data_IF_712081023115
#
_entry.id   IF_712081023115
#
_cell.length_a   1.000
_cell.length_b   1.000
_cell.length_c   1.000
_cell.angle_alpha   90.00
_cell.angle_beta   90.00
_cell.angle_gamma   90.00
#
_symmetry.space_group_name_H-M   'P 1'
#
loop_
_entity.id
_entity.type
_entity.pdbx_description
1 polymer ?
#
# COMPACT_ATOMS: atom_id res chain seq x y z
N UNK A 1 -41.09 19.76 3.86
CA UNK A 1 -40.29 19.59 3.29
C UNK A 1 -39.63 18.91 3.25
N UNK A 2 -39.55 17.24 3.16
CA UNK A 2 -38.35 16.37 3.64
C UNK A 2 -37.76 16.33 2.41
N UNK A 3 -36.39 16.71 2.44
CA UNK A 3 -34.82 17.11 1.42
C UNK A 3 -35.03 15.24 1.71
N UNK A 4 -34.93 14.51 1.10
CA UNK A 4 -34.08 13.28 0.98
C UNK A 4 -32.69 13.07 0.64
N UNK A 5 -31.72 13.04 1.75
CA UNK A 5 -30.10 12.48 0.91
C UNK A 5 -30.43 11.60 0.10
N UNK A 6 -30.72 10.34 -0.77
CA UNK A 6 -29.77 9.90 -1.54
C UNK A 6 -28.61 9.19 -1.12
N UNK A 7 -28.50 8.66 -0.49
CA UNK A 7 -27.51 7.54 -0.21
C UNK A 7 -26.79 7.73 -1.49
N UNK A 8 -25.97 7.63 -2.24
CA UNK A 8 -25.62 6.52 -3.55
C UNK A 8 -24.62 5.86 -2.56
N UNK A 9 -25.15 4.41 -2.95
CA UNK A 9 -23.68 3.38 -2.61
C UNK A 9 -22.57 3.86 -3.06
N UNK A 10 -21.50 4.01 -1.96
CA UNK A 10 -20.34 4.34 -1.84
C UNK A 10 -19.60 2.93 -2.71
N UNK A 11 -19.05 3.05 -3.84
CA UNK A 11 -18.14 2.03 -4.55
C UNK A 11 -16.68 1.84 -3.81
N UNK A 12 -17.87 -0.13 -2.92
CA UNK A 12 -16.69 -0.33 -2.21
C UNK A 12 -16.20 -1.33 -2.83
N UNK A 13 -14.67 -2.25 -3.51
CA UNK A 13 -14.69 -3.29 -3.87
C UNK A 13 -13.89 -3.96 -3.46
N UNK A 14 -14.35 -4.59 -2.36
CA UNK A 14 -13.38 -6.16 -1.83
C UNK A 14 -12.72 -7.24 -2.72
N UNK A 15 -11.87 -6.88 -2.77
CA UNK A 15 -11.21 -8.28 -3.14
C UNK A 15 -10.78 -9.14 -1.99
N UNK A 16 -10.59 -10.47 -2.40
CA UNK A 16 -10.62 -11.82 -1.27
C UNK A 16 -10.09 -12.49 -2.28
N UNK A 17 -8.77 -13.31 -2.26
CA UNK A 17 -8.23 -14.06 -2.73
C UNK A 17 -7.21 -14.95 -2.19
N UNK A 18 -8.18 -16.55 -2.48
CA UNK A 18 -7.29 -17.53 -1.32
C UNK A 18 -6.42 -18.52 -2.53
N UNK A 19 -5.91 -18.75 -2.18
CA UNK A 19 -4.70 -19.73 -2.71
C UNK A 19 -4.48 -21.18 -1.96
N UNK A 20 -4.46 -21.98 -2.74
CA UNK A 20 -4.19 -23.41 -1.58
C UNK A 20 -2.99 -24.13 -2.59
N UNK A 21 -2.42 -24.60 -1.99
CA UNK A 21 -1.36 -25.32 -2.91
C UNK A 21 -1.71 -27.27 -3.25
N UNK A 22 -1.04 -27.46 -4.25
CA UNK A 22 -1.77 -28.81 -4.64
C UNK A 22 -1.42 -29.92 -3.07
N UNK A 23 -1.90 -31.00 -3.12
CA UNK A 23 -2.38 -32.13 -1.86
C UNK A 23 -1.32 -33.14 -2.18
N UNK A 24 -0.76 -33.13 -0.85
CA UNK A 24 -0.18 -34.12 0.09
C UNK A 24 1.06 -34.65 -0.20
N UNK A 25 1.55 -34.83 -1.40
CA UNK A 25 2.74 -35.32 -2.21
C UNK A 25 3.94 -34.41 -2.64
N UNK A 26 4.14 -32.67 -2.76
CA UNK A 26 3.97 -32.00 -3.18
C UNK A 26 5.21 -31.09 -1.76
N UNK A 27 6.69 -31.24 -2.04
CA UNK A 27 7.29 -30.17 -1.00
C UNK A 27 6.73 -28.73 -0.56
N UNK A 28 6.94 -27.97 0.44
CA UNK A 28 6.46 -26.56 0.54
C UNK A 28 6.73 -26.02 -0.64
N UNK A 29 5.95 -24.68 -0.85
CA UNK A 29 6.38 -23.89 -2.37
C UNK A 29 6.79 -22.48 -1.59
N UNK A 30 7.14 -21.18 -2.61
CA UNK A 30 6.69 -20.25 -2.04
C UNK A 30 5.66 -19.49 -2.72
N UNK A 31 5.48 -19.13 -1.89
CA UNK A 31 4.39 -18.09 -2.13
C UNK A 31 4.50 -16.18 -1.83
N UNK A 32 4.72 -15.80 -3.38
CA UNK A 32 4.94 -13.66 -3.03
C UNK A 32 3.27 -13.89 -4.11
N UNK A 33 2.71 -12.91 -3.04
CA UNK A 33 1.72 -12.02 -3.22
C UNK A 33 1.77 -10.69 -3.45
N UNK A 34 1.34 -10.07 -4.76
CA UNK A 34 1.82 -8.13 -4.33
C UNK A 34 0.16 -7.88 -5.04
N UNK A 35 -0.55 -7.29 -4.77
CA UNK A 35 -1.70 -6.24 -4.95
C UNK A 35 -1.17 -5.14 -5.87
N UNK A 36 -1.30 -5.38 -7.29
CA UNK A 36 -0.29 -4.37 -7.87
C UNK A 36 -1.26 -3.29 -8.10
N UNK A 37 -1.95 -2.33 -7.52
CA UNK A 37 -3.02 -1.22 -7.51
C UNK A 37 -2.67 0.22 -8.23
N UNK A 38 -3.11 -0.07 -9.72
CA UNK A 38 -2.37 1.64 -10.38
C UNK A 38 -3.39 2.40 -10.16
N UNK A 39 -2.87 3.44 -9.95
CA UNK A 39 -3.75 4.85 -9.76
C UNK A 39 -3.24 5.71 -11.06
N UNK A 40 -4.43 6.30 -11.86
CA UNK A 40 -3.57 7.56 -12.88
C UNK A 40 -4.34 9.19 -12.53
N UNK A 41 -4.63 9.00 -13.78
CA UNK A 41 -5.83 10.63 -13.68
C UNK A 41 -7.37 9.44 -13.34
N UNK A 42 -8.31 10.72 -12.85
CA UNK A 42 -7.74 11.58 -11.61
C UNK A 42 -7.24 11.37 -10.37
N UNK A 43 -7.01 10.23 -9.90
CA UNK A 43 -7.00 9.77 -8.55
C UNK A 43 -5.17 10.71 -8.26
N UNK A 44 -4.33 10.27 -9.64
CA UNK A 44 -3.10 11.09 -9.27
C UNK A 44 -3.07 12.60 -10.07
N UNK A 45 -2.91 13.33 -9.91
CA UNK A 45 -3.08 14.97 -10.65
C UNK A 45 -2.33 15.98 -9.30
N UNK A 46 -1.46 16.99 -10.00
CA UNK A 46 -0.80 17.93 -8.97
C UNK A 46 -1.80 18.22 -7.73
N UNK A 47 -1.36 17.86 -6.35
CA UNK A 47 -1.76 18.72 -5.55
C UNK A 47 -2.48 17.42 -4.62
N UNK A 48 -2.28 16.25 -5.20
CA UNK A 48 -2.42 14.87 -4.73
C UNK A 48 -1.43 14.88 -3.60
N UNK A 49 -2.05 14.28 -2.47
CA UNK A 49 -1.29 13.94 -1.47
C UNK A 49 -1.48 12.21 -0.52
N UNK A 50 -0.75 11.63 -0.76
CA UNK A 50 -0.55 10.20 -0.06
C UNK A 50 -0.23 10.28 1.41
N UNK A 51 -1.32 10.02 2.15
CA UNK A 51 -1.12 9.30 3.96
C UNK A 51 -1.48 8.26 4.13
N UNK A 52 -0.07 7.68 4.91
CA UNK A 52 0.00 6.17 5.45
C UNK A 52 0.19 6.63 7.28
N UNK A 53 0.01 5.55 8.38
CA UNK A 53 1.09 6.08 9.06
C UNK A 53 1.92 4.93 9.15
N UNK A 54 3.61 5.06 8.68
CA UNK A 54 4.71 3.96 8.34
C UNK A 54 5.74 4.85 8.43
N UNK A 55 6.42 4.00 9.24
CA UNK A 55 8.26 4.48 8.86
C UNK A 55 8.41 4.25 7.25
N UNK A 56 9.33 5.09 6.66
CA UNK A 56 9.43 4.92 4.97
C UNK A 56 10.31 4.66 4.74
N UNK A 57 10.85 3.89 3.45
CA UNK A 57 12.61 2.88 3.25
C UNK A 57 12.51 3.50 1.73
N UNK A 58 13.77 4.48 1.63
CA UNK A 58 13.58 4.64 -0.07
C UNK A 58 13.95 3.37 -0.63
N UNK A 59 14.05 2.94 -1.80
CA UNK A 59 14.40 1.64 -2.49
C UNK A 59 15.83 1.70 -2.88
N UNK A 60 16.24 2.78 -3.19
CA UNK A 60 17.43 2.91 -3.77
C UNK A 60 18.00 4.85 -4.11
N UNK A 61 18.94 4.74 -5.02
CA UNK A 61 19.36 6.23 -4.67
C UNK A 61 17.97 7.53 -5.32
N UNK A 62 17.24 6.84 -6.45
CA UNK A 62 16.25 7.88 -6.99
C UNK A 62 15.38 8.24 -6.32
N UNK A 63 15.05 7.05 -5.36
CA UNK A 63 14.07 7.71 -4.49
C UNK A 63 14.63 8.51 -3.28
N UNK A 64 15.82 8.07 -2.70
CA UNK A 64 16.17 8.82 -1.93
C UNK A 64 16.36 10.42 -2.66
N UNK A 65 16.59 10.65 -3.73
CA UNK A 65 16.33 12.12 -4.18
C UNK A 65 15.10 12.72 -4.01
N UNK A 66 14.27 11.78 -3.77
CA UNK A 66 12.65 12.29 -4.05
C UNK A 66 12.45 12.68 -2.63
N UNK A 67 13.25 12.27 -1.55
CA UNK A 67 12.85 11.58 0.04
C UNK A 67 11.74 12.88 0.28
N UNK A 68 12.20 14.61 0.16
CA UNK A 68 11.15 15.72 0.88
C UNK A 68 9.96 15.28 -0.02
N UNK A 69 9.51 14.79 -1.18
CA UNK A 69 8.08 14.74 -1.99
C UNK A 69 7.57 13.43 -2.34
N UNK A 70 8.09 12.55 -1.10
CA UNK A 70 8.10 11.29 -1.38
C UNK A 70 6.29 10.97 -1.04
N UNK A 71 5.16 11.94 -0.46
CA UNK A 71 4.02 11.43 -0.18
C UNK A 71 3.30 12.54 -1.38
N UNK A 72 3.59 13.47 -2.18
CA UNK A 72 3.06 14.53 -3.11
C UNK A 72 3.29 14.31 -4.54
N UNK A 73 2.44 14.63 -5.19
CA UNK A 73 3.01 14.31 -6.37
C UNK A 73 2.27 15.66 -7.46
N UNK A 74 3.34 16.09 -7.37
CA UNK A 74 3.14 17.42 -8.89
C UNK A 74 2.94 16.96 -10.20
N UNK A 75 2.78 18.21 -10.94
CA UNK A 75 2.87 18.30 -12.31
C UNK A 75 4.01 17.05 -13.32
N UNK A 76 3.78 16.04 -14.21
CA UNK A 76 4.61 15.63 -14.79
C UNK A 76 6.21 15.95 -15.54
N UNK A 77 7.13 15.28 -15.09
CA UNK A 77 8.27 16.09 -15.73
C UNK A 77 8.52 15.33 -16.64
N UNK A 78 9.87 15.97 -17.31
CA UNK A 78 10.82 15.12 -18.18
C UNK A 78 11.72 14.63 -17.51
N UNK A 79 12.16 13.22 -18.03
CA UNK A 79 13.12 12.65 -17.45
C UNK A 79 13.47 11.71 -15.84
N UNK A 80 11.38 12.27 -15.60
CA UNK A 80 11.04 11.41 -13.88
C UNK A 80 11.83 9.94 -13.79
N UNK A 81 12.50 9.43 -13.11
CA UNK A 81 13.09 7.87 -12.83
C UNK A 81 11.92 7.80 -11.69
N UNK A 82 11.95 6.41 -12.17
CA UNK A 82 10.44 5.79 -10.91
C UNK A 82 11.32 6.01 -9.45
N UNK A 83 10.34 6.39 -8.36
CA UNK A 83 11.07 6.32 -7.05
C UNK A 83 9.97 4.92 -6.43
N UNK A 84 10.46 4.57 -5.85
CA UNK A 84 9.87 3.02 -4.98
C UNK A 84 10.05 3.30 -3.22
N UNK A 85 9.38 3.60 -2.69
CA UNK A 85 8.67 3.67 -0.79
C UNK A 85 8.23 2.55 -0.68
N UNK A 86 9.13 1.51 0.32
CA UNK A 86 8.40 0.76 1.22
C UNK A 86 8.52 1.27 2.39
N UNK A 87 7.18 0.81 2.81
CA UNK A 87 6.34 1.36 4.07
C UNK A 87 6.35 0.32 5.39
N UNK A 88 7.09 0.34 6.72
CA UNK A 88 7.08 -0.25 7.68
C UNK A 88 5.32 0.50 8.20
N UNK A 89 4.22 -0.41 8.05
CA UNK A 89 3.48 0.64 8.61
C UNK A 89 2.93 0.17 10.03
N UNK A 90 2.27 0.99 10.32
CA UNK A 90 1.46 1.20 11.32
C UNK A 90 0.10 0.75 11.82
N UNK A 91 -0.47 0.18 12.73
CA UNK A 91 -1.84 -0.39 12.62
C UNK A 91 -1.88 -0.75 13.92
N UNK A 92 -3.56 -0.49 14.46
CA UNK A 92 -4.03 -1.16 15.74
C UNK A 92 -3.97 -2.66 15.50
N UNK A 93 -3.35 -3.27 16.22
CA UNK A 93 -2.94 -4.88 16.34
C UNK A 93 -4.38 -5.94 16.25
N UNK A 94 -5.40 -5.15 16.91
CA UNK A 94 -6.97 -5.83 17.04
C UNK A 94 -7.86 -5.77 15.91
N UNK A 95 -7.30 -4.92 15.02
CA UNK A 95 -7.97 -4.56 14.07
C UNK A 95 -7.03 -5.01 12.84
N UNK A 96 -5.93 -5.48 12.80
CA UNK A 96 -4.92 -6.24 11.58
C UNK A 96 -5.06 -5.51 10.03
N UNK A 97 -5.36 -4.24 10.67
CA UNK A 97 -5.84 -3.29 8.93
C UNK A 97 -5.12 -1.89 8.94
N UNK A 98 -4.20 -2.08 7.70
CA UNK A 98 -3.25 -0.98 7.52
C UNK A 98 -4.35 -0.23 6.31
N UNK A 99 -4.07 1.11 7.09
CA UNK A 99 -4.22 2.54 6.07
C UNK A 99 -3.53 2.89 5.28
N UNK A 100 -3.97 3.38 3.75
CA UNK A 100 -3.45 4.07 2.76
C UNK A 100 -4.37 5.56 2.33
N UNK A 101 -3.81 5.79 2.09
CA UNK A 101 -4.86 7.07 1.63
C UNK A 101 -4.27 8.16 0.23
N UNK A 102 -4.89 7.93 -1.13
CA UNK A 102 -4.18 8.71 -1.78
C UNK A 102 -5.27 10.08 -2.06
N UNK A 103 -5.46 11.23 -2.01
CA UNK A 103 -6.45 12.31 -1.78
C UNK A 103 -6.09 13.55 -2.56
N UNK A 104 -7.00 14.20 -2.89
CA UNK A 104 -7.05 15.67 -3.12
C UNK A 104 -8.03 15.96 -2.09
N UNK A 105 -8.51 17.44 -1.94
CA UNK A 105 -9.58 17.64 -0.89
C UNK A 105 -10.41 17.47 -0.70
N UNK A 106 -11.18 17.11 -2.35
CA UNK A 106 -12.27 16.68 -2.22
C UNK A 106 -12.89 15.31 -2.95
N UNK A 107 -11.48 14.99 -2.99
CA UNK A 107 -11.75 13.10 -4.11
C UNK A 107 -10.59 12.56 -3.85
N UNK A 108 -10.67 11.08 -3.43
CA UNK A 108 -9.67 10.13 -3.35
C UNK A 108 -9.61 8.49 -3.49
N UNK A 109 -8.66 7.66 -2.81
CA UNK A 109 -9.23 6.46 -2.79
C UNK A 109 -8.41 5.62 -1.17
N UNK A 110 -9.12 5.23 -0.84
CA UNK A 110 -9.13 4.37 0.71
C UNK A 110 -8.46 3.46 0.36
N UNK A 111 -7.64 2.65 0.47
CA UNK A 111 -7.02 1.39 0.45
C UNK A 111 -6.70 0.69 1.67
N UNK A 112 -7.53 -0.04 2.19
CA UNK A 112 -7.39 -1.00 2.85
C UNK A 112 -6.99 -2.42 2.94
N UNK A 113 -6.01 -2.68 4.07
CA UNK A 113 -5.49 -3.74 3.85
C UNK A 113 -5.29 -5.16 5.34
N UNK A 114 -5.98 -6.79 4.88
CA UNK A 114 -5.38 -7.02 6.43
C UNK A 114 -3.65 -7.56 6.06
N UNK A 115 -2.92 -7.01 7.18
CA UNK A 115 -1.65 -6.63 7.17
C UNK A 115 -0.98 -8.08 7.61
N UNK A 116 -2.05 -9.12 8.39
CA UNK A 116 -1.24 -10.29 8.85
C UNK A 116 -0.87 -11.52 7.81
N UNK A 117 -1.61 -11.02 6.66
CA UNK A 117 -1.70 -11.76 5.56
C UNK A 117 -0.26 -10.81 4.35
N UNK A 118 -0.31 -9.64 4.75
CA UNK A 118 0.25 -8.82 3.71
C UNK A 118 1.08 -7.95 4.13
N UNK A 119 2.05 -8.35 5.15
CA UNK A 119 2.87 -7.06 5.97
C UNK A 119 3.33 -6.03 5.25
N UNK A 120 3.64 -6.16 4.06
CA UNK A 120 4.39 -5.34 3.35
C UNK A 120 3.87 -4.01 2.27
N UNK A 121 4.24 -2.99 2.33
CA UNK A 121 3.49 -2.09 1.06
C UNK A 121 4.67 -1.68 0.72
N UNK A 122 4.79 -1.59 -0.88
CA UNK A 122 5.06 -0.89 -1.79
C UNK A 122 4.25 0.51 -2.13
N UNK A 123 4.94 1.83 -2.52
CA UNK A 123 4.54 2.71 -2.84
C UNK A 123 5.66 3.01 -4.73
N UNK A 124 5.17 2.80 -5.63
CA UNK A 124 5.31 2.70 -6.64
C UNK A 124 5.02 4.41 -7.11
N UNK A 125 5.97 4.96 -7.35
CA UNK A 125 5.82 6.74 -7.66
C UNK A 125 6.33 6.88 -8.90
N UNK A 126 5.47 7.17 -9.96
CA UNK A 126 5.94 7.41 -11.24
C UNK A 126 5.14 8.62 -11.88
N UNK A 127 6.01 9.54 -11.88
CA UNK A 127 5.15 11.21 -12.50
C UNK A 127 6.25 11.85 -13.76
N UNK A 128 6.66 10.57 -14.46
CA UNK A 128 6.64 11.26 -15.87
C UNK A 128 5.94 11.69 -17.10
N UNK A 129 6.39 12.36 -17.77
CA UNK A 129 5.48 12.30 -18.82
C UNK A 129 4.97 11.38 -19.94
N UNK A 130 3.86 11.12 -20.20
CA UNK A 130 3.14 9.98 -20.33
C UNK A 130 2.86 8.87 -20.29
N UNK A 131 3.80 8.89 -18.35
CA UNK A 131 3.70 8.00 -17.69
C UNK A 131 3.40 8.43 -15.96
N UNK A 132 2.22 8.84 -15.94
CA UNK A 132 1.62 9.45 -14.87
C UNK A 132 0.81 8.53 -13.45
N UNK A 133 1.35 7.93 -12.97
CA UNK A 133 0.98 6.67 -12.24
C UNK A 133 1.39 6.56 -10.69
N UNK A 134 0.61 6.09 -9.99
CA UNK A 134 1.14 5.40 -8.50
C UNK A 134 0.99 4.43 -8.68
N UNK A 135 1.73 3.02 -8.09
CA UNK A 135 1.17 2.10 -7.31
C UNK A 135 1.08 2.34 -5.70
N UNK A 136 -0.31 1.52 -5.40
CA UNK A 136 -0.20 1.19 -3.89
C UNK A 136 -0.19 -0.62 -4.04
N UNK A 137 1.06 -1.08 -3.63
CA UNK A 137 1.54 -2.38 -3.66
C UNK A 137 1.16 -2.93 -2.39
N UNK A 138 0.08 -3.33 -1.40
CA UNK A 138 0.12 -4.00 -0.47
C UNK A 138 0.80 -5.66 -1.03
N UNK A 139 1.49 -6.30 -0.01
CA UNK A 139 2.07 -7.70 -0.55
C UNK A 139 2.30 -8.49 0.82
N UNK A 140 2.35 -9.98 0.45
CA UNK A 140 3.49 -10.63 1.52
C UNK A 140 5.05 -10.35 1.00
N UNK A 141 5.28 -9.62 0.00
CA UNK A 141 6.84 -9.60 -0.18
C UNK A 141 6.91 -8.29 -1.05
N UNK A 142 8.11 -7.41 -1.12
CA UNK A 142 8.42 -6.37 -1.69
C UNK A 142 8.87 -7.14 -3.25
N UNK A 143 8.79 -6.11 -4.07
CA UNK A 143 9.32 -6.64 -5.36
C UNK A 143 10.82 -7.07 -5.73
N UNK A 144 11.31 -7.66 -4.93
CA UNK A 144 12.64 -8.02 -4.96
C UNK A 144 13.09 -9.50 -5.86
N UNK A 145 12.09 -9.93 -5.80
CA UNK A 145 11.80 -11.37 -7.39
C UNK A 145 12.78 -12.74 -5.66
N UNK A 146 12.02 -13.87 -5.53
CA UNK A 146 12.25 -14.99 -4.91
C UNK A 146 13.67 -15.21 -4.49
N UNK A 147 15.10 -15.32 -5.56
CA UNK A 147 16.33 -15.12 -4.88
C UNK A 147 16.54 -14.01 -4.21
N UNK A 148 16.33 -13.00 -4.04
CA UNK A 148 16.70 -11.81 -3.19
C UNK A 148 15.91 -11.86 -1.36
N UNK A 149 14.42 -12.51 -1.95
CA UNK A 149 13.70 -12.92 -0.72
C UNK A 149 13.85 -14.04 0.14
N UNK A 150 14.96 -15.13 -0.71
CA UNK A 150 15.29 -16.15 0.49
C UNK A 150 16.76 -15.62 0.77
N UNK A 151 17.39 -15.21 0.24
CA UNK A 151 18.90 -14.53 0.82
C UNK A 151 18.72 -13.66 1.82
N UNK A 152 17.41 -13.01 1.68
CA UNK A 152 17.15 -12.19 2.70
C UNK A 152 16.29 -12.35 4.08
N UNK A 153 15.55 -13.56 4.10
CA UNK A 153 15.09 -14.80 4.88
C UNK A 153 13.08 -14.18 5.14
N UNK A 154 13.40 -13.30 3.86
CA UNK A 154 11.75 -12.69 3.46
C UNK A 154 10.97 -13.79 2.69
N UNK A 155 11.79 -14.38 2.04
CA UNK A 155 10.48 -15.64 1.86
C UNK A 155 9.62 -16.49 2.08
N UNK A 156 8.12 -16.32 1.95
CA UNK A 156 7.35 -16.77 2.69
C UNK A 156 7.12 -18.11 1.98
N UNK A 157 6.87 -19.20 2.67
CA UNK A 157 6.66 -20.51 1.99
C UNK A 157 5.16 -21.01 2.23
N UNK A 158 4.55 -22.20 1.64
CA UNK A 158 3.32 -22.08 1.74
C UNK A 158 3.36 -24.39 1.83
N UNK A 159 2.87 -24.36 2.86
CA UNK A 159 2.96 -26.22 3.24
C UNK A 159 1.50 -26.59 2.16
N UNK A 160 1.84 -27.83 1.58
CA UNK A 160 0.50 -29.04 1.24
C UNK A 160 -0.27 -28.74 1.40
N UNK A 161 -1.52 -28.60 0.60
CA UNK A 161 -2.56 -28.26 1.09
C UNK A 161 -2.98 -26.99 2.46
N UNK A 162 -1.87 -25.91 2.60
CA UNK A 162 -2.67 -25.22 3.78
C UNK A 162 -2.91 -23.96 2.67
N UNK A 163 -4.37 -23.18 3.22
CA UNK A 163 -4.77 -21.97 2.75
C UNK A 163 -4.13 -20.52 3.38
N UNK A 164 -3.96 -20.31 2.56
CA UNK A 164 -4.11 -18.16 2.61
C UNK A 164 -4.80 -17.85 2.24
N UNK A 165 -5.18 -16.84 2.67
CA UNK A 165 -6.74 -15.63 2.47
C UNK A 165 -5.97 -14.60 2.35
N UNK A 166 -5.88 -13.72 1.24
CA UNK A 166 -5.42 -12.31 1.12
C UNK A 166 -6.64 -11.30 1.09
N UNK A 167 -6.98 -10.44 1.48
CA UNK A 167 -8.04 -9.39 1.59
C UNK A 167 -7.20 -7.42 1.54
N UNK A 168 -7.69 -7.04 0.23
CA UNK A 168 -7.40 -5.73 0.07
C UNK A 168 -9.04 -5.10 0.19
N UNK A 169 -9.36 -3.87 0.39
CA UNK A 169 -10.71 -2.76 0.02
C UNK A 169 -10.19 -1.58 -0.49
N UNK A 170 -10.69 -1.57 -1.43
CA UNK A 170 -10.56 -0.08 -2.13
C UNK A 170 -11.78 0.64 -2.24
N UNK A 171 -11.88 1.86 -1.62
CA UNK A 171 -12.94 2.67 -1.68
C UNK A 171 -12.71 3.98 -1.94
N UNK A 172 -13.61 4.61 -3.15
CA UNK A 172 -13.71 5.78 -4.01
C UNK A 172 -13.94 6.40 -2.66
N UNK A 173 -13.22 7.70 -2.48
CA UNK A 173 -14.00 8.71 -1.66
C UNK A 173 -14.55 10.07 -2.53
N UNK A 174 -15.56 9.89 -2.62
CA UNK A 174 -16.23 11.38 -3.44
C UNK A 174 -16.36 12.07 -3.14
N UNK A 175 -15.99 13.08 -1.99
CA UNK A 175 -16.09 14.23 -1.18
C UNK A 175 -15.31 14.17 -0.06
N UNK A 176 -15.05 15.89 0.05
CA UNK A 176 -14.24 15.91 1.39
C UNK A 176 -14.32 15.66 2.65
N UNK A 177 -15.45 15.13 3.04
CA UNK A 177 -16.00 14.18 4.08
C UNK A 177 -15.58 13.32 4.13
N UNK A 178 -15.66 11.91 3.35
CA UNK A 178 -15.32 10.97 2.93
C UNK A 178 -13.56 10.78 2.92
N UNK A 179 -13.17 12.11 2.45
CA UNK A 179 -11.32 12.24 2.21
C UNK A 179 -11.08 12.15 3.85
N UNK A 180 -11.98 13.31 4.93
CA UNK A 180 -12.00 13.43 6.41
C UNK A 180 -11.95 12.18 7.00
N UNK A 181 -12.49 11.49 6.56
CA UNK A 181 -12.99 10.50 7.95
C UNK A 181 -12.27 8.97 7.47
N UNK A 182 -11.50 9.06 6.22
CA UNK A 182 -10.15 7.81 5.37
C UNK A 182 -8.55 8.51 6.45
N UNK A 183 -8.96 9.92 6.58
CA UNK A 183 -7.26 10.76 7.20
C UNK A 183 -7.62 10.52 8.49
N UNK A 184 -8.81 10.56 9.43
CA UNK A 184 -8.66 10.11 10.80
C UNK A 184 -8.56 8.88 11.25
N UNK A 185 -8.76 7.72 10.03
CA UNK A 185 -8.07 6.51 10.19
C UNK A 185 -7.16 6.49 10.18
N UNK A 186 -5.93 7.22 9.32
CA UNK A 186 -4.56 7.04 8.81
C UNK A 186 -4.31 7.96 10.51
N UNK A 187 -4.32 8.83 11.21
CA UNK A 187 -4.28 9.51 12.41
C UNK A 187 -4.29 8.69 13.92
N UNK A 188 -5.38 8.15 13.54
CA UNK A 188 -5.79 7.02 14.46
C UNK A 188 -4.22 6.18 14.79
N UNK A 189 -4.27 5.37 13.45
CA UNK A 189 -2.77 4.73 13.51
C UNK A 189 -1.48 4.94 14.10
N UNK A 190 -1.51 6.18 13.18
CA UNK A 190 -0.26 7.35 13.75
C UNK A 190 -0.32 7.49 15.05
N UNK A 191 -1.27 7.27 16.04
CA UNK A 191 -1.24 7.76 17.63
C UNK A 191 -1.19 6.64 18.07
N UNK A 192 -1.81 5.60 17.71
CA UNK A 192 -2.54 4.18 18.48
C UNK A 192 -1.88 2.65 18.09
N UNK A 193 -1.46 3.30 16.41
CA UNK A 193 -0.96 2.01 16.17
C UNK A 193 0.56 1.39 16.21
N UNK A 194 0.92 0.19 16.56
CA UNK A 194 2.15 -0.61 16.53
C UNK A 194 2.32 -0.84 15.44
N UNK A 195 4.26 -0.44 14.93
CA UNK A 195 4.72 -1.36 13.80
C UNK A 195 3.94 -2.58 13.33
N UNK A 196 3.41 -2.83 12.35
CA UNK A 196 2.70 -4.33 11.41
C UNK A 196 4.12 -5.24 11.70
N UNK A 197 3.40 -6.42 11.99
CA UNK A 197 4.39 -7.53 12.52
C UNK A 197 4.89 -8.05 11.25
N UNK A 198 5.77 -8.80 11.27
CA UNK A 198 6.52 -9.81 10.09
C UNK A 198 6.59 -8.84 8.78
N UNK A 199 7.26 -7.48 8.76
CA UNK A 199 7.69 -6.64 7.99
C UNK A 199 9.32 -6.46 8.22
N UNK A 200 10.62 -7.00 7.13
CA UNK A 200 11.51 -7.04 7.87
C UNK A 200 11.90 -6.15 6.58
N UNK A 201 12.33 -5.42 6.70
CA UNK A 201 13.06 -3.77 5.95
C UNK A 201 14.87 -3.41 6.37
N UNK A 202 15.38 -3.96 7.47
CA UNK A 202 16.28 -3.49 8.02
C UNK A 202 17.25 -3.42 7.32
N UNK A 203 17.83 -3.58 6.25
CA UNK A 203 18.32 -4.02 4.88
C UNK A 203 18.10 -2.31 4.18
N UNK A 204 16.81 -1.39 4.25
CA UNK A 204 16.74 -0.30 3.84
C UNK A 204 16.76 0.71 4.91
N UNK A 205 17.87 1.92 4.67
CA UNK A 205 17.48 2.75 5.31
C UNK A 205 16.42 3.77 5.60
N UNK A 206 15.71 3.85 6.46
CA UNK A 206 14.69 4.63 6.42
C UNK A 206 15.08 6.35 6.23
N UNK A 207 13.83 6.98 5.75
CA UNK A 207 13.60 8.57 5.70
C UNK A 207 14.23 9.42 6.91
N UNK A 208 15.08 10.00 7.06
CA UNK A 208 15.27 11.02 8.35
C UNK A 208 16.34 10.53 9.18
N UNK A 209 16.85 8.74 8.51
CA UNK A 209 18.38 8.99 8.71
C UNK A 209 19.66 9.62 8.92
N UNK A 210 20.73 9.94 9.39
CA UNK A 210 22.02 10.50 8.94
C UNK A 210 22.29 10.17 7.75
#
# INVERSE_FOLDING_TARGET
MSTGVSRQPQAIQKSTSRTRSPTSATPPAPLMMLYHINTGFPLIQPGVRWASASRVHPRDADARAGATAWDTYDAPSHGYREQVFFHTMRSDDKLRVANVVIHSRDFGLHVRYRHDALPYLTQWKNTRHGQYVCGIEPGNCIPEGQNAARAAGRLQMIAPGEPREFSVNLRVLPDERAVGVALAAVEKDRANGSPVPSCYLDDYLPLGTP
#
